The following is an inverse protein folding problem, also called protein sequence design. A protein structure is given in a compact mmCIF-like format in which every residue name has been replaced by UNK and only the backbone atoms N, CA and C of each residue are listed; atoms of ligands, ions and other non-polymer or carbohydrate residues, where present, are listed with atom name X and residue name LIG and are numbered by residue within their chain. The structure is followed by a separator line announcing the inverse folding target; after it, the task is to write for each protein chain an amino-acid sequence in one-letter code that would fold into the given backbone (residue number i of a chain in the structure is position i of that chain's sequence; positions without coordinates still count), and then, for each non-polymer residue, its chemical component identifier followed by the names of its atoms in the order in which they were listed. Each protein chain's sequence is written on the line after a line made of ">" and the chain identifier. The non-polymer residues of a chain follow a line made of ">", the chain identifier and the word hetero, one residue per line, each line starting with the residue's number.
data_IF_797989021980
#
_entry.id   IF_797989021980
#
_cell.length_a   1.000
_cell.length_b   1.000
_cell.length_c   1.000
_cell.angle_alpha   90.00
_cell.angle_beta   90.00
_cell.angle_gamma   90.00
#
_symmetry.space_group_name_H-M   'P 1'
#
loop_
_entity.id
_entity.type
_entity.pdbx_description
1 polymer ?
#
# COMPACT_ATOMS: atom_id res chain seq x y z
N UNK A 1 25.87 -25.75 46.30
CA UNK A 1 25.83 -26.66 44.77
C UNK A 1 24.97 -27.15 44.48
N UNK A 2 23.79 -26.52 44.09
CA UNK A 2 22.64 -27.21 43.63
C UNK A 2 22.57 -26.82 41.82
N UNK A 3 22.59 -27.88 41.02
CA UNK A 3 22.57 -28.51 40.10
C UNK A 3 21.16 -28.35 39.58
N UNK A 4 20.61 -27.23 38.68
CA UNK A 4 19.81 -27.07 37.99
C UNK A 4 19.47 -27.39 36.77
N UNK A 5 19.01 -28.71 36.21
CA UNK A 5 18.59 -29.30 34.42
C UNK A 5 18.53 -28.37 33.90
N UNK A 6 18.59 -28.43 33.12
CA UNK A 6 18.31 -27.30 31.54
C UNK A 6 16.59 -27.69 30.91
N UNK A 7 15.91 -26.91 31.09
CA UNK A 7 14.82 -27.52 30.62
C UNK A 7 15.08 -26.82 29.25
N UNK A 8 15.06 -27.78 27.88
CA UNK A 8 14.64 -27.56 26.79
C UNK A 8 13.68 -26.69 26.61
N UNK A 9 13.12 -26.08 26.19
CA UNK A 9 11.82 -24.92 25.31
C UNK A 9 12.21 -25.60 24.49
N UNK A 10 11.69 -26.20 23.83
CA UNK A 10 11.15 -26.59 22.33
C UNK A 10 10.00 -26.06 22.09
N UNK A 11 10.28 -24.88 21.58
CA UNK A 11 9.28 -23.88 20.68
C UNK A 11 8.72 -24.79 19.66
N UNK A 12 7.35 -25.49 19.57
CA UNK A 12 6.86 -26.59 18.49
C UNK A 12 6.90 -25.17 17.35
N UNK A 13 7.13 -25.68 16.40
CA UNK A 13 6.82 -24.54 15.26
C UNK A 13 5.71 -25.26 14.13
N UNK A 14 4.85 -26.38 15.32
CA UNK A 14 3.91 -27.23 14.86
C UNK A 14 2.59 -25.98 15.26
N UNK A 15 2.79 -25.06 16.19
CA UNK A 15 1.56 -24.53 16.63
C UNK A 15 1.33 -23.22 16.01
N UNK A 16 1.95 -23.00 14.95
CA UNK A 16 1.32 -21.88 13.97
C UNK A 16 1.02 -21.98 13.02
N UNK A 17 1.56 -23.51 12.22
CA UNK A 17 1.17 -24.08 10.54
C UNK A 17 -0.85 -24.51 11.09
N UNK A 18 -0.69 -24.74 12.46
CA UNK A 18 -1.99 -25.32 12.38
C UNK A 18 -3.62 -24.69 12.08
N UNK A 19 -3.16 -23.28 12.10
CA UNK A 19 -4.06 -22.01 11.68
C UNK A 19 -4.68 -22.15 10.54
N UNK A 20 -3.14 -22.44 9.85
CA UNK A 20 -2.64 -21.91 8.23
C UNK A 20 -3.85 -23.07 7.87
N UNK A 21 -3.29 -24.27 8.01
CA UNK A 21 -4.10 -25.99 7.61
C UNK A 21 -5.69 -25.63 7.86
N UNK A 22 -6.47 -25.27 8.47
CA UNK A 22 -7.83 -25.53 9.28
C UNK A 22 -8.61 -23.81 8.02
N UNK A 23 -7.71 -23.14 7.81
CA UNK A 23 -8.08 -22.20 6.65
C UNK A 23 -8.41 -22.52 5.17
N UNK A 24 -7.38 -23.72 5.07
CA UNK A 24 -7.69 -24.08 3.46
C UNK A 24 -8.68 -24.95 2.90
N UNK A 25 -9.39 -25.60 3.97
CA UNK A 25 -10.64 -26.31 4.01
C UNK A 25 -11.67 -26.28 3.74
N UNK A 26 -12.10 -24.73 3.87
CA UNK A 26 -13.41 -24.29 3.24
C UNK A 26 -12.75 -23.22 2.55
N UNK A 27 -11.67 -22.40 1.92
CA UNK A 27 -11.37 -21.70 0.75
C UNK A 27 -11.35 -22.54 -0.51
N UNK A 28 -11.21 -22.21 -1.73
CA UNK A 28 -10.94 -23.11 -2.88
C UNK A 28 -9.41 -23.17 -3.02
N UNK A 29 -8.85 -23.79 -3.65
CA UNK A 29 -7.82 -23.37 -4.40
C UNK A 29 -7.65 -22.50 -4.65
N UNK A 30 -6.89 -21.93 -4.99
CA UNK A 30 -6.31 -20.52 -5.74
C UNK A 30 -6.48 -20.24 -7.45
N UNK A 31 -5.91 -21.41 -7.76
CA UNK A 31 -5.74 -21.98 -9.05
C UNK A 31 -7.25 -23.12 -9.57
N UNK A 32 -7.78 -23.26 -9.01
CA UNK A 32 -9.24 -24.07 -9.50
C UNK A 32 -10.32 -23.67 -9.25
N UNK A 33 -10.50 -21.96 -8.83
CA UNK A 33 -11.38 -21.02 -9.10
C UNK A 33 -12.61 -21.03 -10.01
N UNK A 34 -13.50 -22.01 -10.22
CA UNK A 34 -14.64 -21.94 -10.70
C UNK A 34 -16.02 -21.77 -9.72
N UNK A 35 -16.78 -20.95 -10.74
CA UNK A 35 -18.19 -20.50 -10.16
C UNK A 35 -18.54 -21.86 -9.77
N UNK A 36 -19.90 -21.87 -8.59
CA UNK A 36 -20.47 -23.11 -7.83
C UNK A 36 -21.93 -22.56 -8.73
N UNK A 37 -22.43 -21.31 -8.27
CA UNK A 37 -23.66 -21.05 -8.82
C UNK A 37 -24.31 -20.40 -10.19
N UNK A 38 -23.61 -21.55 -11.30
CA UNK A 38 -23.39 -20.96 -12.73
C UNK A 38 -24.81 -20.52 -13.08
N UNK A 39 -26.30 -21.30 -12.66
CA UNK A 39 -27.61 -20.98 -12.90
C UNK A 39 -27.42 -19.83 -12.38
N UNK A 40 -27.48 -19.45 -11.37
CA UNK A 40 -27.49 -18.18 -10.52
C UNK A 40 -26.42 -16.86 -11.12
N UNK A 41 -25.35 -17.05 -11.81
CA UNK A 41 -24.93 -15.97 -12.46
C UNK A 41 -25.45 -15.98 -13.61
N UNK A 42 -26.28 -16.69 -14.75
CA UNK A 42 -26.55 -16.92 -15.70
C UNK A 42 -27.79 -16.18 -15.55
N UNK A 43 -28.44 -16.33 -14.57
CA UNK A 43 -29.87 -15.68 -14.26
C UNK A 43 -29.62 -13.83 -14.10
N UNK A 44 -28.50 -13.71 -13.51
CA UNK A 44 -28.26 -12.29 -13.23
C UNK A 44 -27.86 -11.58 -14.42
N UNK A 45 -26.98 -12.13 -15.05
CA UNK A 45 -26.84 -11.55 -16.62
C UNK A 45 -27.82 -11.35 -17.60
N UNK A 46 -28.56 -12.59 -17.42
CA UNK A 46 -30.10 -12.14 -17.78
C UNK A 46 -30.84 -11.18 -17.58
N UNK A 47 -31.30 -10.92 -16.28
CA UNK A 47 -32.25 -9.94 -15.65
C UNK A 47 -31.36 -8.76 -15.67
N UNK A 48 -30.01 -8.19 -15.61
CA UNK A 48 -29.20 -7.16 -15.68
C UNK A 48 -28.60 -6.73 -17.38
N UNK A 49 -29.21 -7.49 -18.01
CA UNK A 49 -28.70 -7.61 -19.35
C UNK A 49 -27.67 -7.47 -19.33
N UNK A 50 -26.59 -7.52 -18.80
CA UNK A 50 -24.78 -7.53 -18.37
C UNK A 50 -23.99 -8.81 -18.73
N UNK A 51 -23.98 -9.16 -19.75
CA UNK A 51 -23.21 -10.32 -20.23
C UNK A 51 -21.89 -10.21 -19.56
N UNK A 52 -20.79 -9.41 -19.73
CA UNK A 52 -19.88 -9.20 -18.77
C UNK A 52 -19.73 -9.36 -17.00
N UNK A 53 -21.16 -9.38 -16.30
CA UNK A 53 -21.01 -9.26 -15.24
C UNK A 53 -21.25 -8.16 -14.19
N UNK A 54 -21.17 -7.16 -14.89
CA UNK A 54 -21.09 -5.72 -14.57
C UNK A 54 -22.19 -4.95 -14.91
N UNK A 55 -22.68 -4.03 -14.16
CA UNK A 55 -23.82 -2.66 -15.23
C UNK A 55 -23.18 -1.33 -14.53
N UNK A 56 -22.88 -0.83 -15.41
CA UNK A 56 -22.87 0.77 -15.05
C UNK A 56 -24.47 1.42 -15.25
N UNK A 57 -24.71 2.24 -14.50
CA UNK A 57 -25.76 2.98 -14.36
C UNK A 57 -25.20 4.50 -14.19
N UNK A 58 -25.58 5.20 -15.26
CA UNK A 58 -24.92 6.50 -15.39
C UNK A 58 -25.18 7.53 -14.57
N UNK A 59 -27.05 7.70 -14.77
CA UNK A 59 -28.03 8.31 -14.24
C UNK A 59 -27.80 7.85 -12.67
N UNK A 60 -27.50 6.90 -12.07
CA UNK A 60 -27.33 6.50 -10.95
C UNK A 60 -25.78 6.30 -10.34
N UNK A 61 -24.89 7.24 -10.96
CA UNK A 61 -23.41 7.04 -10.65
C UNK A 61 -22.73 5.91 -10.06
N UNK A 62 -23.37 4.73 -10.64
CA UNK A 62 -23.53 3.72 -9.75
C UNK A 62 -22.99 2.03 -10.93
N UNK A 63 -21.99 1.55 -10.16
CA UNK A 63 -21.45 0.31 -10.86
C UNK A 63 -22.01 -0.95 -9.55
N UNK A 64 -22.65 -1.77 -10.31
CA UNK A 64 -23.26 -2.57 -10.26
C UNK A 64 -22.63 -4.34 -10.56
N UNK A 65 -21.78 -5.03 -9.51
CA UNK A 65 -21.11 -6.55 -10.18
C UNK A 65 -21.48 -7.56 -9.16
N UNK A 66 -22.06 -8.69 -9.80
CA UNK A 66 -21.79 -10.00 -9.55
C UNK A 66 -20.57 -10.53 -8.92
N UNK A 67 -20.27 -11.33 -7.47
CA UNK A 67 -19.51 -11.70 -7.09
C UNK A 67 -19.89 -12.93 -5.97
N UNK A 68 -19.05 -13.95 -6.07
CA UNK A 68 -19.40 -15.23 -5.11
C UNK A 68 -18.29 -15.59 -4.00
N UNK A 69 -18.93 -15.17 -3.24
CA UNK A 69 -18.28 -15.88 -1.42
C UNK A 69 -17.36 -17.10 -1.53
N UNK A 70 -16.45 -16.81 -1.06
CA UNK A 70 -14.97 -17.57 -0.94
C UNK A 70 -15.43 -18.63 0.11
N UNK A 71 -16.12 -18.75 1.18
CA UNK A 71 -16.50 -19.32 2.60
C UNK A 71 -15.99 -19.27 3.51
N UNK A 72 -15.15 -18.00 3.57
CA UNK A 72 -14.75 -17.47 4.60
C UNK A 72 -15.16 -17.35 6.36
N UNK A 73 -14.73 -18.13 7.09
CA UNK A 73 -15.06 -18.39 8.53
C UNK A 73 -15.40 -16.81 9.00
N UNK A 74 -16.46 -16.26 10.11
CA UNK A 74 -16.57 -15.82 10.82
C UNK A 74 -15.10 -15.46 11.65
N UNK A 75 -14.17 -14.62 11.75
CA UNK A 75 -13.65 -14.22 12.46
C UNK A 75 -11.89 -14.13 11.71
N UNK A 76 -11.95 -15.07 10.59
CA UNK A 76 -10.66 -14.93 9.63
C UNK A 76 -10.52 -13.89 9.13
N UNK A 77 -8.85 -13.92 9.49
CA UNK A 77 -8.35 -12.82 8.61
C UNK A 77 -8.82 -13.16 7.07
N UNK A 78 -8.90 -11.44 6.71
CA UNK A 78 -9.10 -10.94 5.63
C UNK A 78 -8.80 -9.83 4.53
N UNK A 79 -7.63 -9.56 3.41
CA UNK A 79 -6.64 -8.79 2.96
C UNK A 79 -7.20 -8.07 1.56
N UNK A 80 -8.50 -9.42 1.22
CA UNK A 80 -9.09 -8.56 0.31
C UNK A 80 -10.70 -8.47 0.64
N UNK A 81 -11.66 -7.76 0.20
CA UNK A 81 -13.02 -7.56 0.19
C UNK A 81 -13.57 -8.50 -1.05
N UNK A 82 -12.78 -8.50 -2.30
CA UNK A 82 -12.82 -8.54 -3.87
C UNK A 82 -12.13 -8.89 -4.02
N UNK A 83 -11.81 -9.51 -4.89
CA UNK A 83 -10.71 -10.11 -6.35
C UNK A 83 -11.31 -10.41 -7.51
N UNK A 84 -10.36 -10.61 -8.30
CA UNK A 84 -10.87 -11.02 -9.70
C UNK A 84 -10.89 -12.25 -9.87
N UNK A 85 -11.50 -13.13 -11.03
CA UNK A 85 -11.80 -14.55 -11.16
C UNK A 85 -10.85 -15.17 -11.54
N UNK A 86 -9.08 -14.47 -12.12
CA UNK A 86 -8.44 -14.73 -12.15
C UNK A 86 -6.63 -14.64 -10.57
N UNK A 87 -7.76 -14.52 -9.75
CA UNK A 87 -6.56 -14.00 -8.58
C UNK A 87 -6.26 -15.44 -8.18
N UNK A 88 -4.85 -15.53 -7.63
CA UNK A 88 -4.94 -16.67 -6.55
C UNK A 88 -5.08 -16.60 -5.18
N UNK A 89 -5.70 -15.61 -4.39
CA UNK A 89 -6.09 -15.12 -3.57
C UNK A 89 -7.11 -15.25 -2.67
N UNK A 90 -7.98 -16.06 -3.57
CA UNK A 90 -9.25 -16.70 -2.61
C UNK A 90 -9.07 -17.02 -1.46
N UNK A 91 -8.12 -17.47 -0.76
CA UNK A 91 -7.82 -18.01 0.66
C UNK A 91 -7.61 -16.61 1.63
N UNK A 92 -7.45 -15.77 1.77
CA UNK A 92 -7.07 -14.64 2.17
C UNK A 92 -8.78 -13.37 1.60
N UNK A 93 -9.29 -13.55 0.57
CA UNK A 93 -10.39 -12.51 0.59
C UNK A 93 -12.15 -13.70 0.67
N UNK A 94 -12.75 -11.87 0.37
CA UNK A 94 -14.32 -12.55 1.06
C UNK A 94 -14.93 -13.13 -0.37
N UNK A 95 -14.40 -12.48 -1.05
CA UNK A 95 -15.80 -12.33 -2.35
C UNK A 95 -14.71 -12.47 -3.53
N UNK A 96 -15.11 -13.40 -4.73
CA UNK A 96 -14.63 -13.63 -6.17
C UNK A 96 -15.78 -12.79 -7.37
N UNK A 97 -15.42 -11.98 -8.07
CA UNK A 97 -16.01 -11.06 -8.23
C UNK A 97 -16.24 -11.82 -9.99
N UNK A 98 -17.50 -11.84 -10.93
CA UNK A 98 -17.46 -12.62 -12.16
C UNK A 98 -17.25 -11.96 -13.35
N UNK A 99 -17.25 -10.62 -12.73
CA UNK A 99 -16.71 -10.01 -13.86
C UNK A 99 -15.37 -9.59 -13.81
N UNK A 100 -14.05 -9.76 -14.91
CA UNK A 100 -12.78 -9.05 -15.05
C UNK A 100 -12.90 -8.03 -14.46
N UNK A 101 -11.44 -7.51 -13.73
CA UNK A 101 -11.11 -6.12 -13.19
C UNK A 101 -11.46 -5.23 -14.20
N UNK A 102 -10.83 -5.67 -15.34
CA UNK A 102 -11.02 -4.60 -16.44
C UNK A 102 -12.11 -4.08 -16.61
N UNK A 103 -13.47 -5.02 -16.79
CA UNK A 103 -14.85 -5.03 -17.04
C UNK A 103 -15.01 -4.00 -16.03
N UNK A 104 -15.44 -4.35 -14.77
CA UNK A 104 -15.47 -3.23 -13.66
C UNK A 104 -15.00 -1.83 -13.27
N UNK A 105 -13.52 -1.72 -13.93
CA UNK A 105 -12.83 -0.65 -14.63
C UNK A 105 -13.18 0.23 -15.66
N UNK A 106 -13.72 -0.22 -16.59
CA UNK A 106 -14.42 -0.06 -17.77
C UNK A 106 -15.79 0.49 -17.59
N UNK A 107 -16.75 0.63 -16.83
CA UNK A 107 -17.70 0.25 -15.93
C UNK A 107 -17.73 1.55 -14.78
N UNK A 108 -16.83 1.38 -14.44
CA UNK A 108 -16.62 3.27 -13.29
C UNK A 108 -16.15 3.98 -14.45
N UNK A 109 -15.45 3.89 -15.68
CA UNK A 109 -15.00 4.94 -16.42
C UNK A 109 -16.32 5.45 -17.38
N UNK A 110 -17.29 4.55 -17.05
CA UNK A 110 -18.43 4.81 -18.35
C UNK A 110 -19.92 5.71 -17.38
N UNK A 111 -19.55 5.51 -16.02
CA UNK A 111 -20.44 6.38 -14.91
C UNK A 111 -19.78 7.95 -15.22
N UNK A 112 -18.49 8.03 -15.28
CA UNK A 112 -17.86 9.71 -15.46
C UNK A 112 -17.05 9.42 -14.09
N UNK A 113 -16.92 8.31 -13.44
CA UNK A 113 -15.74 8.50 -12.28
C UNK A 113 -14.14 8.93 -12.41
N UNK A 114 -13.06 10.27 -12.02
CA UNK A 114 -12.09 10.31 -13.09
C UNK A 114 -11.18 9.44 -12.10
N UNK A 115 -10.24 9.18 -12.79
CA UNK A 115 -9.48 8.23 -12.53
C UNK A 115 -8.37 8.53 -11.61
N UNK A 116 -8.35 7.44 -10.66
CA UNK A 116 -7.56 7.93 -9.73
C UNK A 116 -6.48 7.20 -9.47
N UNK A 117 -5.05 7.30 -8.52
CA UNK A 117 -3.78 6.19 -8.46
C UNK A 117 -3.62 5.62 -7.31
N UNK A 118 -3.41 4.01 -7.22
CA UNK A 118 -2.90 3.52 -6.02
C UNK A 118 -2.16 3.78 -5.38
N UNK A 119 -2.11 3.56 -4.15
CA UNK A 119 -0.66 3.69 -3.65
C UNK A 119 0.29 3.15 -3.84
N UNK A 120 1.52 3.33 -4.02
CA UNK A 120 2.99 2.53 -4.47
C UNK A 120 4.07 3.18 -3.28
N UNK A 121 4.87 2.34 -2.86
CA UNK A 121 5.45 2.98 -1.87
C UNK A 121 6.59 2.82 -2.88
N UNK A 122 6.98 1.94 -3.71
CA UNK A 122 8.03 1.78 -4.68
C UNK A 122 8.27 3.52 -5.68
N UNK A 123 6.75 4.22 -6.06
CA UNK A 123 7.24 5.66 -6.63
C UNK A 123 6.55 6.93 -5.29
N UNK A 124 7.31 6.57 -4.14
CA UNK A 124 6.72 7.69 -3.12
C UNK A 124 5.21 7.82 -2.95
N UNK A 125 4.52 7.32 -3.50
CA UNK A 125 2.78 7.14 -3.55
C UNK A 125 2.60 7.09 -2.28
N UNK A 126 2.61 7.12 -1.07
CA UNK A 126 2.52 6.49 0.32
C UNK A 126 0.52 6.65 0.22
N UNK A 127 0.13 7.19 -0.05
CA UNK A 127 -1.03 7.38 -0.09
C UNK A 127 -2.23 7.37 -1.32
N UNK A 128 -3.29 6.76 -1.04
CA UNK A 128 -4.08 6.47 -2.43
C UNK A 128 -4.54 7.64 -2.43
N UNK A 129 -4.71 7.99 -4.42
CA UNK A 129 -5.36 9.13 -4.91
C UNK A 129 -6.47 8.86 -5.62
N UNK A 130 -8.25 9.38 -5.25
CA UNK A 130 -9.12 8.89 -6.15
C UNK A 130 -10.29 9.38 -5.28
N UNK A 131 -11.77 9.40 -5.94
CA UNK A 131 -12.72 10.27 -5.42
C UNK A 131 -13.25 8.87 -4.88
N UNK A 132 -14.06 9.40 -3.27
CA UNK A 132 -14.32 8.33 -2.80
C UNK A 132 -15.65 7.92 -3.13
N UNK A 133 -15.90 6.65 -3.07
CA UNK A 133 -17.03 5.83 -3.22
C UNK A 133 -18.00 5.12 -2.19
N UNK A 134 -18.78 4.70 -1.94
CA UNK A 134 -19.60 4.15 -1.14
C UNK A 134 -19.62 2.80 -1.66
N UNK A 135 -19.48 1.93 -0.81
CA UNK A 135 -19.52 0.40 -1.59
C UNK A 135 -20.51 -0.17 -0.47
N UNK A 136 -21.47 -1.25 -1.46
CA UNK A 136 -22.94 -2.10 -0.24
C UNK A 136 -22.42 -3.79 -1.26
N UNK A 137 -22.97 -3.93 -0.37
CA UNK A 137 -23.07 -5.48 -0.87
C UNK A 137 -24.37 -6.54 0.05
N UNK A 138 -25.21 -6.84 -1.35
CA UNK A 138 -26.58 -7.68 -0.93
C UNK A 138 -26.17 -9.17 -1.09
N UNK A 139 -26.74 -10.37 -0.29
CA UNK A 139 -27.43 -11.30 -0.75
C UNK A 139 -27.72 -11.26 -2.49
N UNK A 140 -27.96 -12.20 -3.58
CA UNK A 140 -28.35 -11.90 -4.46
C UNK A 140 -28.89 -13.04 -4.67
N UNK A 141 -30.42 -13.10 -4.50
CA UNK A 141 -31.19 -14.67 -5.14
C UNK A 141 -31.57 -15.07 -3.97
N UNK A 142 -31.59 -14.82 -2.90
CA UNK A 142 -32.17 -15.00 -1.47
C UNK A 142 -33.21 -14.06 -1.76
N UNK A 143 -34.79 -14.96 -0.71
CA UNK A 143 -35.19 -13.86 -0.40
C UNK A 143 -34.71 -12.99 0.76
N UNK A 144 -34.51 -11.47 0.67
CA UNK A 144 -33.74 -10.78 2.10
C UNK A 144 -34.80 -10.53 3.11
N UNK A 145 -34.54 -11.49 3.95
CA UNK A 145 -35.25 -10.31 5.57
C UNK A 145 -35.60 -8.92 4.94
N UNK A 146 -36.42 -8.06 4.89
CA UNK A 146 -36.49 -6.34 4.89
C UNK A 146 -35.22 -5.81 5.83
N UNK A 147 -34.67 -6.42 6.64
CA UNK A 147 -33.51 -6.12 7.92
C UNK A 147 -32.59 -6.39 7.56
N UNK A 148 -31.76 -7.21 6.19
CA UNK A 148 -30.62 -7.54 5.55
C UNK A 148 -30.22 -5.79 4.89
N UNK A 149 -29.79 -5.33 5.83
CA UNK A 149 -28.96 -3.53 5.38
C UNK A 149 -27.37 -4.21 4.78
N UNK A 150 -27.48 -2.94 3.99
CA UNK A 150 -26.70 -2.93 2.52
C UNK A 150 -25.03 -2.73 2.68
N UNK A 151 -24.83 -2.67 4.31
CA UNK A 151 -23.06 -1.97 4.44
C UNK A 151 -22.45 -3.33 4.51
N UNK A 152 -20.92 -2.58 4.14
CA UNK A 152 -20.13 -3.66 3.51
C UNK A 152 -19.43 -3.96 5.48
N UNK A 153 -19.63 -3.58 6.51
CA UNK A 153 -19.63 -3.28 8.04
C UNK A 153 -20.52 -5.27 8.52
N UNK A 154 -21.41 -5.39 7.31
CA UNK A 154 -21.78 -6.82 8.05
C UNK A 154 -20.99 -8.01 7.03
N UNK A 155 -19.97 -7.80 6.09
CA UNK A 155 -18.83 -8.80 5.73
C UNK A 155 -17.93 -8.74 6.22
N UNK A 156 -17.02 -7.15 6.35
CA UNK A 156 -16.10 -7.06 7.13
C UNK A 156 -15.52 -6.84 8.42
N UNK A 157 -15.40 -6.70 9.64
CA UNK A 157 -15.17 -5.91 10.92
C UNK A 157 -13.62 -5.90 11.03
N UNK A 158 -13.62 -4.48 10.92
CA UNK A 158 -12.05 -4.02 11.94
C UNK A 158 -12.23 -4.39 13.56
N UNK A 159 -11.42 -5.24 13.92
CA UNK A 159 -10.64 -5.68 15.10
C UNK A 159 -10.36 -4.74 15.78
N UNK A 160 -9.95 -3.69 15.47
CA UNK A 160 -9.09 -2.62 15.97
C UNK A 160 -9.88 -1.46 16.51
N UNK A 161 -11.23 -1.09 15.96
CA UNK A 161 -12.17 -0.59 16.30
C UNK A 161 -12.69 -1.14 17.42
N UNK A 162 -12.73 -0.95 18.55
CA UNK A 162 -13.32 -1.40 19.64
C UNK A 162 -15.24 -0.97 19.96
N UNK A 163 -15.86 0.21 19.20
CA UNK A 163 -16.62 0.75 18.79
C UNK A 163 -17.70 -0.67 18.38
N UNK A 164 -18.68 -0.49 18.94
CA UNK A 164 -20.02 -1.09 18.30
C UNK A 164 -20.36 0.05 17.26
N UNK A 165 -19.95 -0.55 16.59
CA UNK A 165 -20.46 -0.11 14.73
C UNK A 165 -19.34 0.03 13.69
N UNK A 166 -19.95 -1.16 13.26
CA UNK A 166 -19.51 -1.60 12.12
C UNK A 166 -18.83 -1.09 10.61
N UNK A 167 -18.37 0.30 11.05
CA UNK A 167 -17.59 0.62 9.70
C UNK A 167 -16.30 0.83 9.51
N UNK A 168 -16.27 0.24 8.49
CA UNK A 168 -14.68 0.61 7.65
C UNK A 168 -14.21 1.93 8.43
N UNK A 169 -12.83 1.56 8.88
CA UNK A 169 -11.99 3.02 9.65
C UNK A 169 -11.79 3.97 8.81
N UNK A 170 -11.77 3.60 7.17
CA UNK A 170 -11.54 4.53 5.93
C UNK A 170 -12.63 4.69 5.18
N UNK A 171 -12.97 5.69 4.79
CA UNK A 171 -13.69 5.63 3.28
C UNK A 171 -13.05 4.47 2.29
N UNK A 172 -13.90 4.37 1.12
CA UNK A 172 -13.25 3.25 -0.10
C UNK A 172 -12.77 4.83 -1.25
N UNK A 173 -11.23 4.72 -2.00
CA UNK A 173 -11.25 5.12 -2.80
C UNK A 173 -11.21 4.73 -4.07
N UNK A 174 -11.69 5.05 -5.35
CA UNK A 174 -11.78 4.70 -6.11
C UNK A 174 -9.92 5.08 -6.80
N UNK A 175 -8.91 3.53 -7.36
CA UNK A 175 -7.31 4.18 -7.63
C UNK A 175 -6.96 3.79 -8.97
N UNK A 176 -8.57 3.14 -9.81
CA UNK A 176 -8.33 2.61 -10.91
C UNK A 176 -7.39 1.83 -11.17
N UNK A 177 -6.47 1.09 -10.16
CA UNK A 177 -5.46 0.59 -10.41
C UNK A 177 -4.05 0.82 -10.22
N UNK A 178 -3.03 0.02 -10.92
CA UNK A 178 -2.03 0.87 -11.18
C UNK A 178 -1.59 1.04 -12.53
N UNK A 179 -0.93 1.46 -12.97
CA UNK A 179 -0.81 1.72 -14.31
C UNK A 179 0.38 1.49 -14.91
N UNK A 180 0.72 0.48 -16.56
CA UNK A 180 2.06 0.40 -17.13
C UNK A 180 2.79 1.75 -17.00
N UNK A 181 4.03 1.85 -18.00
CA UNK A 181 4.86 3.10 -18.43
C UNK A 181 3.94 3.88 -19.50
N UNK A 182 3.02 2.91 -20.00
CA UNK A 182 1.93 3.30 -21.27
C UNK A 182 0.81 3.77 -21.37
N UNK A 183 0.58 3.88 -19.88
CA UNK A 183 -0.63 3.90 -18.88
C UNK A 183 -1.89 3.30 -19.20
N UNK A 184 -1.58 1.93 -19.18
CA UNK A 184 -2.35 0.92 -19.17
C UNK A 184 -2.82 0.11 -17.77
N UNK A 185 -4.02 -0.15 -17.68
CA UNK A 185 -4.35 -0.92 -16.41
C UNK A 185 -3.75 -1.97 -16.32
N UNK A 186 -2.23 -2.12 -15.27
CA UNK A 186 -1.87 -3.27 -14.46
C UNK A 186 -2.88 -4.67 -14.56
N UNK A 187 -3.91 -4.52 -14.18
CA UNK A 187 -5.03 -4.83 -14.02
C UNK A 187 -5.56 -5.89 -15.64
N UNK A 188 -5.09 -5.10 -16.98
CA UNK A 188 -5.49 -5.93 -18.21
C UNK A 188 -4.23 -6.66 -18.35
N UNK A 189 -2.99 -6.61 -17.90
CA UNK A 189 -2.00 -7.43 -17.85
C UNK A 189 -1.57 -8.95 -17.36
N UNK A 190 -2.30 -9.33 -17.58
CA UNK A 190 -2.57 -10.97 -16.87
C UNK A 190 -1.94 -11.49 -15.04
N UNK A 191 -2.03 -10.08 -14.64
CA UNK A 191 -1.29 -10.34 -12.59
C UNK A 191 -3.25 -10.74 -12.06
N UNK A 192 -2.86 -11.46 -11.06
CA UNK A 192 -4.17 -11.62 -10.14
C UNK A 192 -4.45 -10.43 -9.79
N UNK A 193 -5.45 -9.46 -10.13
CA UNK A 193 -5.72 -8.40 -10.15
C UNK A 193 -6.92 -8.34 -8.39
N UNK A 194 -6.63 -7.69 -7.69
CA UNK A 194 -7.39 -7.65 -6.09
C UNK A 194 -8.33 -6.22 -7.49
N UNK A 195 -10.03 -6.29 -6.64
CA UNK A 195 -11.27 -5.52 -7.35
C UNK A 195 -11.10 -4.13 -6.25
N UNK A 196 -10.71 -4.86 -4.98
CA UNK A 196 -11.34 -4.06 -3.43
C UNK A 196 -9.90 -4.70 -2.51
N UNK A 197 -8.89 -4.10 -2.28
CA UNK A 197 -7.94 -4.64 -0.84
C UNK A 197 -8.37 -3.76 -0.09
N UNK A 198 -7.96 -4.13 1.23
CA UNK A 198 -8.03 -3.73 2.79
C UNK A 198 -6.88 -3.24 3.55
N UNK A 199 -5.96 -3.44 2.45
CA UNK A 199 -4.73 -2.47 2.65
C UNK A 199 -3.99 -1.62 1.42
N UNK A 200 -3.40 -0.86 1.38
CA UNK A 200 -2.85 0.03 0.38
C UNK A 200 -1.99 -0.89 -0.97
N UNK A 201 -2.64 -1.93 -1.90
CA UNK A 201 -2.34 -2.87 -2.86
C UNK A 201 -2.48 -1.85 -4.31
N UNK A 202 -1.38 -1.52 -5.02
CA UNK A 202 -1.04 -0.54 -5.97
C UNK A 202 -1.56 -0.79 -7.18
N UNK A 203 -1.83 -2.62 -6.81
CA UNK A 203 -2.75 -3.08 -8.49
C UNK A 203 -4.48 -3.08 -8.51
N UNK A 204 -5.16 -2.64 -7.27
CA UNK A 204 -6.27 -2.62 -6.62
C UNK A 204 -6.90 -1.57 -7.63
N UNK A 205 -8.55 -2.18 -8.38
CA UNK A 205 -9.24 -0.71 -8.62
C UNK A 205 -9.72 0.31 -7.31
N UNK A 206 -9.85 -0.68 -6.33
CA UNK A 206 -10.53 0.22 -4.93
C UNK A 206 -9.37 0.03 -3.64
N UNK A 207 -9.56 1.00 -2.43
CA UNK A 207 -8.52 0.64 -1.51
C UNK A 207 -9.19 1.67 -0.31
N UNK A 208 -8.99 1.73 0.64
CA UNK A 208 -8.96 2.43 1.72
C UNK A 208 -8.56 3.24 1.48
N UNK A 209 -9.07 4.48 1.86
CA UNK A 209 -8.46 6.16 2.10
C UNK A 209 -7.65 6.20 3.42
N UNK A 210 -6.30 5.90 2.74
CA UNK A 210 -5.34 6.12 4.88
C UNK A 210 -4.21 5.16 3.94
N UNK A 211 -3.25 4.98 5.65
CA UNK A 211 -1.82 4.42 5.38
C UNK A 211 -1.46 3.42 6.04
N UNK A 212 -2.32 1.96 5.05
CA UNK A 212 -2.96 0.65 4.86
C UNK A 212 -1.53 -0.23 4.74
N UNK A 213 -0.25 -0.59 5.06
CA UNK A 213 0.81 -1.39 4.44
C UNK A 213 0.12 -2.53 5.06
N UNK A 214 0.52 -3.40 4.24
CA UNK A 214 -0.55 -4.72 4.19
C UNK A 214 0.44 -5.75 6.01
N UNK A 215 1.80 -4.88 6.37
CA UNK A 215 1.97 -5.74 7.64
C UNK A 215 1.86 -4.73 8.68
N UNK A 216 1.26 -3.68 8.48
CA UNK A 216 1.06 -2.98 9.90
C UNK A 216 -0.97 -3.71 9.69
N UNK A 217 -1.37 -4.02 8.84
CA UNK A 217 -3.03 -4.33 8.39
C UNK A 217 -3.07 -5.86 8.29
N UNK A 218 -2.33 -6.69 8.65
CA UNK A 218 -2.27 -7.68 8.96
C UNK A 218 -3.04 -7.90 9.76
N UNK A 219 -4.41 -9.05 9.77
CA UNK A 219 -5.11 -9.84 10.83
C UNK A 219 -5.92 -8.43 11.46
N UNK A 220 -5.90 -7.54 10.60
CA UNK A 220 -6.76 -6.09 11.16
C UNK A 220 -7.81 -6.55 10.79
N UNK A 221 -8.85 -6.75 9.49
CA UNK A 221 -9.92 -7.01 9.34
C UNK A 221 -9.67 -8.47 8.90
N UNK A 222 -11.42 -9.10 9.34
CA UNK A 222 -12.05 -10.32 9.22
C UNK A 222 -12.99 -10.13 8.68
N UNK A 223 -13.59 -11.34 8.70
CA UNK A 223 -14.78 -11.69 8.29
C UNK A 223 -15.45 -11.61 9.66
N UNK A 224 -16.71 -10.64 8.88
CA UNK A 224 -18.15 -10.28 10.29
C UNK A 224 -18.80 -11.73 10.50
N UNK A 225 -19.13 -12.12 9.66
CA UNK A 225 -20.22 -13.61 9.60
C UNK A 225 -19.58 -14.42 9.11
N UNK A 226 -19.91 -15.56 8.94
CA UNK A 226 -19.25 -16.84 8.26
C UNK A 226 -20.30 -16.71 7.28
N UNK A 227 -19.61 -16.75 5.64
CA UNK A 227 -20.22 -16.88 4.10
C UNK A 227 -20.10 -18.48 3.80
N UNK A 228 -21.43 -18.63 2.81
CA UNK A 228 -21.46 -20.17 2.44
C UNK A 228 -20.46 -19.86 0.67
N UNK A 229 -19.64 -20.90 0.74
CA UNK A 229 -18.89 -20.63 0.01
C UNK A 229 -19.90 -20.93 -1.54
N UNK A 230 -20.20 -19.94 -2.42
CA UNK A 230 -20.74 -19.99 -3.50
C UNK A 230 -21.83 -19.24 -3.33
N UNK A 231 -22.09 -18.57 -2.36
CA UNK A 231 -23.58 -17.45 -2.10
C UNK A 231 -22.85 -16.02 -2.89
N UNK A 232 -24.04 -16.06 -3.34
CA UNK A 232 -23.79 -14.91 -4.72
C UNK A 232 -24.40 -13.97 -3.91
N UNK A 233 -23.23 -12.60 -4.18
CA UNK A 233 -23.47 -10.88 -3.52
C UNK A 233 -23.41 -9.96 -4.28
N UNK A 234 -24.75 -9.40 -5.24
CA UNK A 234 -24.43 -8.07 -5.85
C UNK A 234 -23.69 -7.16 -5.02
N UNK A 235 -22.28 -6.30 -5.41
CA UNK A 235 -21.69 -5.35 -4.63
C UNK A 235 -21.95 -4.15 -5.76
N UNK A 236 -22.54 -3.19 -4.71
CA UNK A 236 -22.98 -1.45 -5.62
C UNK A 236 -21.47 -1.12 -5.18
N UNK A 237 -21.20 -0.06 -6.29
CA UNK A 237 -20.18 1.21 -6.19
C UNK A 237 -20.82 2.05 -6.17
N UNK A 238 -21.59 3.26 -5.52
CA UNK A 238 -22.01 4.78 -5.80
C UNK A 238 -20.92 6.06 -5.70
N UNK A 239 -20.76 6.67 -6.83
CA UNK A 239 -20.47 8.01 -6.44
C UNK A 239 -21.44 9.16 -6.62
N UNK A 240 -21.10 10.04 -5.48
CA UNK A 240 -21.70 11.45 -5.17
C UNK A 240 -21.85 12.40 -6.60
N UNK A 241 -21.12 11.91 -7.73
CA UNK A 241 -20.77 12.85 -8.42
C UNK A 241 -19.89 14.60 -7.85
N UNK A 242 -19.53 14.49 -6.88
CA UNK A 242 -18.65 15.67 -6.05
C UNK A 242 -17.21 15.19 -6.00
N UNK A 243 -16.37 16.22 -6.65
CA UNK A 243 -14.86 16.08 -6.60
C UNK A 243 -14.51 16.20 -5.31
N UNK A 244 -13.78 15.16 -4.39
CA UNK A 244 -13.58 14.85 -2.82
C UNK A 244 -12.03 14.84 -2.73
N UNK A 245 -11.11 14.89 -4.03
CA UNK A 245 -9.96 15.16 -3.88
C UNK A 245 -8.80 16.08 -4.68
N UNK A 246 -7.58 16.42 -4.67
CA UNK A 246 -7.38 17.17 -4.91
C UNK A 246 -5.79 17.00 -5.44
N UNK A 247 -5.11 16.57 -6.49
CA UNK A 247 -3.80 16.50 -6.40
C UNK A 247 -2.67 17.30 -6.69
N UNK A 248 -1.79 17.63 -6.08
CA UNK A 248 -0.71 19.07 -6.12
C UNK A 248 0.79 18.50 -6.28
N UNK A 249 1.32 18.99 -6.95
CA UNK A 249 2.74 19.09 -7.00
C UNK A 249 3.01 20.68 -6.82
N UNK A 250 3.73 21.26 -5.53
CA UNK A 250 4.18 21.61 -4.93
C UNK A 250 5.18 22.53 -4.94
N UNK A 251 5.83 22.86 -6.22
CA UNK A 251 7.03 23.61 -6.00
C UNK A 251 7.56 24.44 -5.05
N UNK A 252 8.39 24.52 -4.56
CA UNK A 252 9.12 24.93 -3.23
C UNK A 252 10.32 25.87 -3.63
N UNK A 253 10.24 27.64 -3.08
CA UNK A 253 11.72 28.13 -2.95
C UNK A 253 11.30 29.09 -1.89
N UNK A 254 12.68 29.59 -1.57
CA UNK A 254 12.52 30.10 -0.04
C UNK A 254 11.53 31.16 0.52
N UNK A 255 11.67 31.98 -0.97
CA UNK A 255 10.73 33.21 -1.01
C UNK A 255 8.97 32.92 -1.35
N UNK A 256 8.31 31.82 -1.16
CA UNK A 256 7.09 31.13 -1.28
C UNK A 256 6.44 30.38 -0.46
N UNK A 257 7.58 29.58 0.30
CA UNK A 257 6.91 28.39 0.93
C UNK A 257 5.78 28.16 2.03
N UNK A 258 5.76 29.48 2.67
CA UNK A 258 4.76 29.71 3.75
C UNK A 258 3.56 30.19 3.03
N UNK A 259 3.49 31.12 2.23
CA UNK A 259 2.01 31.52 1.27
C UNK A 259 1.35 30.17 0.68
N UNK A 260 2.32 29.54 0.54
CA UNK A 260 1.80 28.46 -0.43
C UNK A 260 1.10 27.31 0.55
N UNK A 261 1.55 26.87 1.60
CA UNK A 261 1.20 25.98 2.78
C UNK A 261 -0.33 26.47 3.15
N UNK A 262 0.16 27.93 3.51
CA UNK A 262 -1.21 28.46 4.19
C UNK A 262 -2.28 28.65 3.13
N UNK A 263 -2.42 28.42 1.81
CA UNK A 263 -3.35 28.23 0.98
C UNK A 263 -3.39 26.80 0.33
N UNK A 264 -2.57 25.81 0.56
CA UNK A 264 -2.97 24.38 0.63
C UNK A 264 -4.08 23.93 1.92
N UNK A 265 -3.78 24.86 3.31
CA UNK A 265 -4.37 24.41 4.14
C UNK A 265 -6.00 25.00 4.00
N UNK A 266 -5.81 25.62 3.37
CA UNK A 266 -7.64 26.78 2.90
C UNK A 266 -8.32 25.39 2.00
N UNK A 267 -7.44 25.30 1.03
CA UNK A 267 -8.00 24.15 -0.02
C UNK A 267 -8.47 23.01 0.91
N UNK A 268 -7.23 22.29 1.86
CA UNK A 268 -7.54 21.47 2.49
C UNK A 268 -9.10 21.27 3.86
N UNK A 269 -9.46 22.37 4.13
CA UNK A 269 -10.80 22.12 4.95
C UNK A 269 -12.00 21.58 3.78
N UNK A 270 -11.79 21.55 2.65
CA UNK A 270 -12.71 21.24 1.82
C UNK A 270 -12.65 19.97 0.62
N UNK A 271 -11.26 19.85 0.67
CA UNK A 271 -10.94 18.31 -0.45
C UNK A 271 -10.01 18.25 0.67
N UNK A 272 -9.96 16.46 0.21
CA UNK A 272 -8.49 15.78 0.46
C UNK A 272 -7.44 15.96 -0.16
N UNK A 273 -6.15 17.04 0.04
CA UNK A 273 -5.75 17.52 -0.83
C UNK A 273 -3.89 16.44 -0.66
N UNK A 274 -3.87 15.70 -1.73
CA UNK A 274 -2.74 15.29 -2.09
C UNK A 274 -1.28 15.89 -2.41
N UNK A 275 -0.61 16.00 -1.86
CA UNK A 275 0.69 16.92 -1.94
C UNK A 275 2.19 16.19 -2.22
N UNK A 276 2.68 16.53 -3.01
CA UNK A 276 3.90 15.87 -3.82
C UNK A 276 4.82 17.34 -3.92
N UNK A 277 5.87 17.40 -2.83
CA UNK A 277 6.62 18.27 -2.87
C UNK A 277 7.60 18.73 -3.88
N UNK A 278 8.46 19.83 -4.45
CA UNK A 278 9.65 19.52 -5.58
C UNK A 278 10.14 20.78 -5.01
N UNK A 279 11.25 20.48 -5.00
CA UNK A 279 12.03 22.01 -4.63
C UNK A 279 13.20 22.51 -5.66
N UNK A 280 13.04 24.02 -5.76
CA UNK A 280 13.97 24.45 -6.66
C UNK A 280 15.71 24.13 -6.54
N UNK A 281 16.36 24.03 -7.66
CA UNK A 281 17.60 23.39 -7.58
C UNK A 281 18.91 24.08 -6.51
N UNK A 282 18.48 25.11 -6.47
CA UNK A 282 19.11 26.05 -4.67
C UNK A 282 18.85 25.67 -3.58
N UNK A 283 18.06 24.79 -3.29
CA UNK A 283 16.70 24.80 -1.98
C UNK A 283 17.94 23.61 -1.31
N UNK A 284 18.23 24.09 -0.11
CA UNK A 284 19.61 22.92 0.51
C UNK A 284 18.88 22.06 1.35
N UNK A 285 19.34 21.21 1.59
CA UNK A 285 18.89 19.89 2.51
C UNK A 285 18.80 20.02 3.57
N UNK A 286 18.95 20.92 4.59
CA UNK A 286 18.30 21.76 5.53
C UNK A 286 17.12 22.09 5.46
N UNK A 287 17.04 23.09 4.07
CA UNK A 287 15.52 23.63 4.01
C UNK A 287 14.47 22.74 3.48
N UNK A 288 15.25 21.77 2.82
CA UNK A 288 14.16 21.04 2.12
C UNK A 288 13.51 20.18 3.43
N UNK A 289 14.33 19.51 4.44
CA UNK A 289 14.37 18.74 5.60
C UNK A 289 13.34 19.53 6.45
N UNK A 290 13.20 20.74 6.98
CA UNK A 290 12.21 22.30 7.71
C UNK A 290 10.93 21.89 6.87
N UNK A 291 10.91 22.17 5.75
CA UNK A 291 9.68 22.12 4.67
C UNK A 291 9.15 20.85 4.79
N UNK A 292 9.90 19.40 4.57
CA UNK A 292 9.27 18.21 4.80
C UNK A 292 8.47 17.84 6.19
N UNK A 293 9.60 18.60 7.37
CA UNK A 293 8.58 18.03 8.36
C UNK A 293 7.51 19.32 8.54
N UNK A 294 7.28 19.83 8.27
CA UNK A 294 6.26 21.28 8.47
C UNK A 294 5.12 20.42 7.89
N UNK A 295 5.25 20.16 6.34
CA UNK A 295 3.72 19.28 6.06
C UNK A 295 3.81 18.02 6.54
N UNK A 296 4.64 17.26 6.61
CA UNK A 296 4.51 15.88 7.42
C UNK A 296 3.55 16.33 8.67
N UNK A 297 4.05 17.05 9.24
CA UNK A 297 3.02 17.59 10.77
C UNK A 297 1.59 17.84 10.25
N UNK A 298 1.32 18.06 8.79
CA UNK A 298 -0.04 18.26 8.89
C UNK A 298 -0.86 17.23 8.01
N UNK A 299 0.15 16.10 7.73
CA UNK A 299 -0.85 14.54 7.50
C UNK A 299 -1.99 14.35 8.29
N UNK A 300 -2.61 13.92 7.33
CA UNK A 300 -4.19 13.38 7.62
C UNK A 300 -4.69 14.55 8.02
N UNK A 301 -4.26 15.48 8.46
CA UNK A 301 -5.67 16.93 8.70
C UNK A 301 -5.81 17.42 7.34
N UNK A 302 -6.36 16.75 6.42
CA UNK A 302 -6.85 16.97 4.89
C UNK A 302 -5.70 17.30 3.78
N UNK A 303 -4.81 17.31 4.56
CA UNK A 303 -3.21 16.88 2.94
C UNK A 303 -2.87 15.98 3.51
N UNK A 304 -2.26 15.50 2.49
CA UNK A 304 -2.02 13.59 2.25
C UNK A 304 -0.50 13.95 1.81
N UNK A 305 0.76 13.89 2.19
CA UNK A 305 1.88 13.82 1.97
C UNK A 305 2.16 12.08 0.91
N UNK A 306 2.68 13.19 -1.09
CA UNK A 306 2.56 12.04 -1.50
C UNK A 306 4.00 11.67 -2.16
N UNK A 307 5.26 12.00 -1.33
CA UNK A 307 6.58 11.83 -1.72
C UNK A 307 7.16 13.38 -1.48
N UNK A 308 7.94 13.55 -1.57
CA UNK A 308 8.58 14.61 -1.01
C UNK A 308 10.13 15.00 -1.81
N UNK A 309 9.98 15.92 -2.70
CA UNK A 309 11.13 16.29 -3.74
C UNK A 309 11.00 15.26 -4.90
N UNK A 310 11.92 15.44 -6.17
CA UNK A 310 11.61 15.14 -7.42
C UNK A 310 12.58 13.25 -6.89
N UNK A 311 11.20 12.34 -7.95
CA UNK A 311 11.38 10.86 -6.75
C UNK A 311 10.81 10.29 -5.63
N UNK A 312 11.86 9.82 -5.22
CA UNK A 312 11.58 9.02 -4.09
C UNK A 312 12.38 9.77 -2.72
N UNK A 313 12.79 11.11 -2.37
CA UNK A 313 13.75 11.30 -1.55
C UNK A 313 12.53 11.66 -0.47
N UNK A 314 12.86 11.20 0.52
CA UNK A 314 12.17 11.85 1.99
C UNK A 314 13.60 12.30 3.13
N UNK A 315 13.42 13.94 2.99
CA UNK A 315 14.19 14.59 3.98
C UNK A 315 13.56 14.75 5.22
N UNK A 316 14.76 14.62 5.94
CA UNK A 316 14.70 14.73 7.13
C UNK A 316 15.16 15.60 8.46
N UNK A 317 14.35 16.08 8.68
CA UNK A 317 14.78 17.27 10.36
C UNK A 317 15.55 16.98 10.77
N UNK A 318 15.43 15.52 11.42
CA UNK A 318 16.69 15.23 12.67
C UNK A 318 17.28 14.31 12.45
N UNK A 319 18.59 13.93 12.28
CA UNK A 319 19.44 12.42 12.10
C UNK A 319 18.30 11.06 12.92
N UNK A 320 18.63 9.96 12.54
CA UNK A 320 18.57 9.11 12.86
C UNK A 320 19.54 8.47 14.20
N UNK A 321 18.82 8.11 15.57
CA UNK A 321 19.38 7.13 16.45
C UNK A 321 20.59 6.23 16.05
N UNK A 322 22.23 7.20 16.32
CA UNK A 322 23.09 5.76 15.68
C UNK A 322 22.79 4.71 16.24
N UNK A 323 22.59 4.57 17.56
CA UNK A 323 22.01 3.08 18.09
C UNK A 323 20.85 1.99 17.07
N UNK A 324 20.52 2.67 16.46
CA UNK A 324 19.80 2.31 15.14
C UNK A 324 20.45 0.82 14.68
N UNK A 325 22.15 0.72 14.40
CA UNK A 325 23.17 -0.12 14.03
C UNK A 325 22.85 -0.95 15.07
N UNK A 326 22.92 -0.66 16.49
CA UNK A 326 23.35 -1.39 17.25
C UNK A 326 22.18 -2.44 18.10
N UNK A 327 21.04 -2.28 16.93
CA UNK A 327 19.72 -2.93 17.58
C UNK A 327 19.26 -4.57 16.99
N UNK A 328 19.75 -5.29 18.15
CA UNK A 328 19.72 -6.28 17.46
C UNK A 328 18.45 -7.00 17.12
N UNK A 329 18.40 -8.28 15.96
CA UNK A 329 17.11 -8.60 15.59
C UNK A 329 16.79 -7.94 14.40
N UNK A 330 17.35 -6.75 13.90
CA UNK A 330 16.92 -6.29 12.76
C UNK A 330 17.30 -7.26 11.37
N UNK A 331 17.00 -7.59 10.52
CA UNK A 331 16.76 -8.12 9.19
C UNK A 331 17.49 -7.45 8.27
N UNK A 332 16.43 -6.21 7.99
CA UNK A 332 17.47 -5.40 7.42
C UNK A 332 18.12 -4.05 7.66
N UNK A 333 19.17 -3.60 7.65
CA UNK A 333 19.70 -2.36 7.52
C UNK A 333 20.13 -1.97 6.16
N UNK A 334 19.25 -0.53 6.35
CA UNK A 334 19.83 0.52 4.78
C UNK A 334 21.00 0.66 4.65
N UNK A 335 21.33 0.64 3.05
CA UNK A 335 22.47 1.08 2.92
C UNK A 335 22.61 2.75 3.29
N UNK A 336 24.16 3.33 2.96
CA UNK A 336 23.92 4.66 3.40
C UNK A 336 25.20 4.93 2.86
N UNK A 337 24.70 6.30 2.51
CA UNK A 337 25.78 7.05 1.41
C UNK A 337 26.29 8.23 2.47
N UNK A 338 27.66 8.57 2.87
CA UNK A 338 27.88 9.98 3.46
C UNK A 338 28.58 10.94 2.75
N UNK A 339 28.38 11.99 2.27
CA UNK A 339 28.86 12.83 1.90
C UNK A 339 29.54 14.05 2.50
N UNK A 340 30.93 13.85 2.37
CA UNK A 340 31.80 14.99 3.21
C UNK A 340 31.53 16.20 2.52
N UNK A 341 31.82 17.49 3.01
CA UNK A 341 31.89 19.04 2.95
C UNK A 341 32.84 19.28 1.67
N UNK A 342 33.91 18.37 1.42
CA UNK A 342 34.51 18.66 -0.31
C UNK A 342 33.85 17.97 -0.81
N UNK A 343 32.77 16.93 -0.62
CA UNK A 343 32.13 16.23 -1.86
C UNK A 343 33.13 14.93 -1.79
N UNK A 344 33.73 14.42 -1.01
CA UNK A 344 34.02 13.16 -0.86
C UNK A 344 32.97 12.28 -0.39
N UNK A 345 32.68 11.12 -1.11
CA UNK A 345 31.52 10.17 -0.59
C UNK A 345 32.48 8.51 -0.49
N UNK A 346 31.18 8.39 0.25
CA UNK A 346 31.58 6.97 1.03
C UNK A 346 30.43 6.29 1.14
N UNK A 347 29.98 4.88 0.20
CA UNK A 347 29.12 4.12 0.83
C UNK A 347 29.60 2.92 1.66
N UNK A 348 28.32 2.86 2.70
CA UNK A 348 28.53 2.23 4.00
C UNK A 348 27.27 1.14 3.61
N UNK A 349 28.18 -0.53 3.93
CA UNK A 349 27.06 -1.26 4.16
C UNK A 349 27.42 -2.31 5.55
N UNK A 350 26.44 -2.39 6.12
CA UNK A 350 26.68 -3.30 7.21
C UNK A 350 25.93 -4.87 6.93
N UNK A 351 27.22 -5.39 7.22
CA UNK A 351 27.34 -7.01 6.79
C UNK A 351 27.22 -7.53 8.03
N UNK A 352 26.46 -8.71 8.31
CA UNK A 352 25.62 -9.71 9.15
C UNK A 352 26.27 -10.81 9.62
N UNK A 353 27.62 -10.78 10.53
CA UNK A 353 28.52 -11.87 10.96
C UNK A 353 27.61 -12.84 12.18
N UNK A 354 27.20 -14.06 11.64
CA UNK A 354 26.14 -14.78 12.13
C UNK A 354 26.72 -16.63 12.93
N UNK A 355 28.47 -16.27 12.81
CA UNK A 355 29.52 -16.36 13.26
C UNK A 355 29.31 -17.18 14.73
N UNK A 356 28.71 -16.06 15.90
CA UNK A 356 28.51 -16.13 17.33
C UNK A 356 27.81 -16.88 17.76
N UNK A 357 28.10 -17.25 18.72
CA UNK A 357 26.77 -18.07 19.40
C UNK A 357 25.53 -17.78 19.80
N UNK A 358 25.30 -16.07 19.43
CA UNK A 358 24.14 -15.85 19.38
C UNK A 358 22.94 -16.06 18.73
N UNK A 359 21.78 -15.59 18.94
CA UNK A 359 21.05 -15.61 17.60
C UNK A 359 20.61 -14.79 16.99
N UNK A 360 21.37 -13.54 17.24
CA UNK A 360 21.60 -12.43 16.65
C UNK A 360 23.08 -12.15 15.83
N UNK A 361 23.11 -11.49 15.13
CA UNK A 361 24.28 -11.39 14.19
C UNK A 361 24.75 -10.35 14.35
N UNK A 362 26.28 -10.13 14.78
CA UNK A 362 26.91 -8.88 14.75
C UNK A 362 26.84 -8.19 13.70
N UNK A 363 26.84 -6.87 13.62
CA UNK A 363 26.42 -5.98 12.30
C UNK A 363 28.15 -5.22 12.50
N UNK A 364 28.57 -5.52 10.86
CA UNK A 364 29.99 -4.90 10.83
C UNK A 364 29.99 -3.79 9.47
N UNK A 365 29.99 -2.83 9.88
CA UNK A 365 29.74 -1.48 8.88
C UNK A 365 31.38 -1.51 8.04
N UNK A 366 31.11 -1.78 6.75
CA UNK A 366 31.75 -1.93 5.84
C UNK A 366 32.31 -0.30 5.26
N UNK A 367 33.11 0.10 4.86
CA UNK A 367 32.90 1.85 4.55
C UNK A 367 33.86 1.24 3.64
N UNK A 368 32.94 2.30 2.07
CA UNK A 368 34.11 1.92 0.54
C UNK A 368 33.88 3.55 0.14
N UNK A 369 34.56 4.12 -0.29
CA UNK A 369 34.73 5.56 -0.81
C UNK A 369 34.81 5.47 -2.14
N UNK A 370 34.25 6.57 -2.78
CA UNK A 370 33.74 6.15 -4.17
C UNK A 370 33.72 8.11 -4.91
N UNK A 371 34.02 7.94 -6.20
CA UNK A 371 33.89 9.58 -6.65
C UNK A 371 32.84 9.53 -7.54
N UNK A 372 32.28 8.94 -8.01
CA UNK A 372 31.28 8.71 -9.23
C UNK A 372 30.19 8.03 -8.86
N UNK A 373 28.48 8.93 -9.14
CA UNK A 373 27.74 8.05 -8.63
C UNK A 373 27.20 6.71 -9.57
N UNK A 374 27.80 7.36 -10.87
CA UNK A 374 28.16 5.66 -11.47
C UNK A 374 28.67 4.32 -10.80
N UNK A 375 29.96 4.48 -9.79
CA UNK A 375 30.04 3.48 -9.28
C UNK A 375 29.24 2.60 -8.49
N UNK A 376 27.75 3.63 -7.51
CA UNK A 376 27.21 3.08 -6.90
C UNK A 376 26.52 1.72 -6.90
N UNK A 377 25.92 1.54 -8.21
CA UNK A 377 25.43 0.19 -8.80
C UNK A 377 26.15 -1.18 -8.51
N UNK A 378 27.42 -0.65 -8.84
CA UNK A 378 28.32 -1.97 -8.38
C UNK A 378 29.34 -2.16 -7.21
N UNK A 379 28.90 -1.34 -6.39
CA UNK A 379 29.24 -1.31 -4.86
C UNK A 379 28.20 -2.15 -3.98
N UNK A 380 26.93 -1.69 -4.59
CA UNK A 380 25.67 -2.13 -4.37
C UNK A 380 25.95 -3.47 -4.69
N UNK A 381 25.81 -4.09 -6.23
CA UNK A 381 26.15 -5.52 -6.48
C UNK A 381 27.12 -6.26 -5.40
N UNK A 382 28.46 -6.02 -5.05
CA UNK A 382 29.25 -6.08 -4.27
C UNK A 382 28.46 -7.18 -3.12
N UNK A 383 27.50 -6.44 -2.76
CA UNK A 383 27.06 -7.16 -1.38
C UNK A 383 26.02 -8.06 -1.14
N UNK A 384 26.37 -8.85 -2.11
CA UNK A 384 25.81 -10.29 -2.26
C UNK A 384 23.77 -10.04 -2.00
N UNK A 385 23.89 -11.54 -1.77
CA UNK A 385 22.30 -11.93 -1.43
C UNK A 385 21.93 -11.34 -0.20
N UNK A 386 22.76 -10.66 0.82
CA UNK A 386 22.44 -9.93 1.70
C UNK A 386 21.71 -8.84 1.06
N UNK A 387 22.33 -7.74 0.67
CA UNK A 387 22.36 -6.90 0.43
C UNK A 387 21.09 -6.59 -1.02
N UNK A 388 20.70 -7.92 -1.35
CA UNK A 388 19.60 -8.10 -2.24
C UNK A 388 18.29 -7.94 -1.49
N UNK A 389 18.26 -7.81 -0.26
CA UNK A 389 17.01 -7.61 0.43
C UNK A 389 16.35 -6.10 1.05
N UNK A 390 18.26 -4.79 0.97
CA UNK A 390 17.58 -4.24 0.83
C UNK A 390 17.48 -3.09 -0.13
N UNK A 391 15.92 -2.43 0.44
CA UNK A 391 15.42 -1.56 -0.75
C UNK A 391 15.63 -0.07 -0.41
N UNK A 392 15.97 0.18 0.63
CA UNK A 392 16.47 1.70 1.71
C UNK A 392 17.45 2.27 1.03
N UNK A 393 17.83 3.40 1.15
CA UNK A 393 19.27 4.11 1.29
C UNK A 393 19.15 5.53 1.78
N UNK A 394 20.27 5.54 3.12
CA UNK A 394 20.21 6.52 3.90
C UNK A 394 21.43 7.53 3.52
N UNK A 395 21.11 8.73 2.61
CA UNK A 395 21.90 9.84 2.43
C UNK A 395 22.13 10.85 3.79
N UNK A 396 23.69 10.83 4.07
CA UNK A 396 24.17 11.79 4.83
C UNK A 396 25.14 13.15 3.97
N UNK A 397 24.22 13.78 3.91
CA UNK A 397 24.59 15.10 2.93
C UNK A 397 24.79 16.60 4.36
N UNK A 398 25.83 17.57 3.83
CA UNK A 398 26.03 18.85 4.60
C UNK A 398 24.88 19.72 4.29
N UNK A 399 24.34 19.96 5.75
CA UNK A 399 22.86 20.74 5.61
C UNK A 399 22.94 21.86 4.28
N UNK A 400 23.80 22.67 4.18
CA UNK A 400 24.30 23.58 2.63
C UNK A 400 24.46 22.68 1.15
N UNK A 401 24.29 21.10 1.22
CA UNK A 401 24.20 20.74 0.22
C UNK A 401 22.85 21.00 -0.50
N UNK A 402 23.14 22.12 -2.14
CA UNK A 402 21.99 21.67 -2.60
C UNK A 402 21.17 20.48 -2.87
N UNK A 403 19.64 20.46 -2.97
CA UNK A 403 19.01 19.21 -3.05
C UNK A 403 19.29 18.54 -5.11
N UNK A 404 19.27 19.66 -5.95
CA UNK A 404 19.74 19.65 -7.13
C UNK A 404 21.17 18.19 -7.29
N UNK A 405 22.08 18.61 -6.15
CA UNK A 405 23.29 17.99 -6.62
C UNK A 405 23.10 16.11 -5.63
N UNK A 406 22.39 15.77 -5.40
CA UNK A 406 21.44 14.14 -4.68
C UNK A 406 20.69 13.88 -5.92
N UNK A 407 19.87 14.76 -7.15
CA UNK A 407 19.23 13.97 -7.68
C UNK A 407 20.14 12.93 -8.32
N UNK A 408 21.01 12.80 -9.13
CA UNK A 408 22.11 12.10 -9.64
C UNK A 408 21.36 10.60 -9.98
N UNK A 409 21.63 10.36 -7.97
CA UNK A 409 21.54 9.25 -7.30
C UNK A 409 20.28 8.57 -7.62
N UNK A 410 19.11 8.92 -7.93
CA UNK A 410 18.23 8.26 -8.32
C UNK A 410 18.19 7.98 -10.15
N UNK A 411 19.18 7.97 -10.95
CA UNK A 411 19.43 7.72 -12.07
C UNK A 411 19.98 6.60 -12.14
N UNK A 412 21.41 6.47 -11.29
CA UNK A 412 22.27 5.68 -10.86
C UNK A 412 21.89 4.29 -10.25
N UNK A 413 20.91 4.32 -9.16
CA UNK A 413 20.31 3.71 -8.26
C UNK A 413 19.71 2.24 -8.93
N UNK A 414 20.16 0.84 -8.79
CA UNK A 414 19.15 0.35 -9.65
C UNK A 414 17.87 0.44 -9.05
N UNK A 415 16.60 -0.54 -9.80
CA UNK A 415 15.23 -0.43 -9.54
C UNK A 415 14.66 -1.12 -8.15
N UNK A 416 15.97 -1.79 -7.85
CA UNK A 416 15.55 -2.10 -6.46
C UNK A 416 15.58 -1.38 -4.90
N UNK A 417 16.79 -0.05 -5.24
CA UNK A 417 16.76 0.95 -4.32
C UNK A 417 15.36 1.82 -4.81
N UNK A 418 14.12 1.75 -3.98
CA UNK A 418 13.06 2.65 -4.16
C UNK A 418 12.94 3.64 -2.78
N UNK A 419 13.77 4.03 -1.85
CA UNK A 419 13.37 4.81 -0.66
C UNK A 419 15.01 5.58 -0.18
N UNK A 420 15.04 6.83 -0.19
CA UNK A 420 16.11 7.52 0.31
C UNK A 420 15.50 8.53 0.94
N UNK A 421 16.11 8.01 2.40
CA UNK A 421 16.29 9.15 3.51
C UNK A 421 17.07 9.99 3.37
N UNK A 422 17.04 11.57 3.35
CA UNK A 422 18.27 12.34 3.12
C UNK A 422 18.26 12.98 4.63
N UNK A 423 19.26 12.94 5.17
CA UNK A 423 19.57 13.67 6.11
C UNK A 423 20.68 14.78 6.57
N UNK A 424 20.17 15.99 6.81
CA UNK A 424 21.34 17.29 6.91
C UNK A 424 22.34 16.71 7.77
N UNK A 425 23.72 16.64 7.81
CA UNK A 425 24.90 16.72 9.07
C UNK A 425 25.24 18.06 9.15
#
# INVERSE_FOLDING_TARGET
>A
MVVVKGMKVGYSLLAVLMPFLAFAENARAPMDWHPVQTNGIARWKAENKAPDGVVADVAARSVRFLAEATGTGAGETVEFFAIGPLSDRAYESLLVTVASPTAIAAAFDKIGLPRGVGANPLQARLWPYGEKVEISAKPWGVASPADAGSGLTRLVKDVRTQEEGDSLSAPVVWTAGARDGRDMPIAATNMPCAVFALYNHAPSLLQLDGLFDQTSTYGRYVAATTQKAGELFEVTATWDGKPHVKDVELKLSESNAVARIAALQETAKRLDVHVRLAFDASVTVARAATYAEAFASLDGKGLKMNGQAEGQFFFRAFLPDPAWRERAGRIFQPFEVHIAADGARTFVFCEEDWSGEGIDPVLKPKATPFKDWSELPGLIAKTGEQGEKINVLFLFAPKSTPVADLTPILKTTSTRINTFYVFGE
#
